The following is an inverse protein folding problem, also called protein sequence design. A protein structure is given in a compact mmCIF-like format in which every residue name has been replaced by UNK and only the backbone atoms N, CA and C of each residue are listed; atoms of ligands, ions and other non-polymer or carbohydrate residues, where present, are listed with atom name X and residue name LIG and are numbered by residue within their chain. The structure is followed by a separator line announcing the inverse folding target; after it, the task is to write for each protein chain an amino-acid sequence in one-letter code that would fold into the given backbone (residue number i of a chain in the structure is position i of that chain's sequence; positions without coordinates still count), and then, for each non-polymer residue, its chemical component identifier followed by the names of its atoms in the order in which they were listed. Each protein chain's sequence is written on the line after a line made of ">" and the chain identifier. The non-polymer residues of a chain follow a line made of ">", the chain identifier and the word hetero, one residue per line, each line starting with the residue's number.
data_IF_409556286372
#
_entry.id   IF_409556286372
#
_cell.length_a   1.000
_cell.length_b   1.000
_cell.length_c   1.000
_cell.angle_alpha   90.00
_cell.angle_beta   90.00
_cell.angle_gamma   90.00
#
_symmetry.space_group_name_H-M   'P 1'
#
loop_
_entity.id
_entity.type
_entity.pdbx_description
1 polymer ?
#
# COMPACT_ATOMS: atom_id res chain seq x y z
N UNK A 1 33.62 -51.06 41.35
CA UNK A 1 32.60 -50.55 40.70
C UNK A 1 32.74 -50.70 39.29
N UNK A 2 31.63 -51.28 38.81
CA UNK A 2 31.73 -51.36 37.31
C UNK A 2 32.08 -50.75 36.51
N UNK A 3 33.19 -50.33 35.64
CA UNK A 3 33.55 -49.26 34.52
C UNK A 3 32.41 -48.84 33.59
N UNK A 4 31.60 -50.11 33.15
CA UNK A 4 30.63 -49.91 31.97
C UNK A 4 29.35 -49.02 32.71
N UNK A 5 29.14 -49.48 34.26
CA UNK A 5 27.70 -48.12 34.58
C UNK A 5 28.61 -46.84 34.84
N UNK A 6 30.03 -46.98 34.88
CA UNK A 6 30.34 -45.24 34.83
C UNK A 6 30.15 -44.76 33.66
N UNK A 7 30.61 -44.86 32.51
CA UNK A 7 30.45 -44.82 31.03
C UNK A 7 29.15 -44.55 30.74
N UNK A 8 28.24 -45.44 30.98
CA UNK A 8 26.93 -45.06 30.82
C UNK A 8 26.03 -43.97 31.36
N UNK A 9 26.44 -43.27 32.60
CA UNK A 9 26.14 -42.50 33.28
C UNK A 9 26.98 -40.81 32.97
N UNK A 10 28.05 -41.09 32.47
CA UNK A 10 28.64 -40.10 31.43
C UNK A 10 28.21 -40.01 30.40
N UNK A 11 28.00 -40.58 29.58
CA UNK A 11 27.42 -40.60 27.94
C UNK A 11 25.76 -40.19 28.46
N UNK A 12 25.14 -40.50 29.46
CA UNK A 12 23.57 -39.94 30.14
C UNK A 12 24.03 -38.60 30.34
N UNK A 13 24.53 -38.01 31.40
CA UNK A 13 25.06 -36.83 31.81
C UNK A 13 25.57 -35.77 29.95
N UNK A 14 26.38 -36.34 29.15
CA UNK A 14 26.44 -35.73 27.99
C UNK A 14 25.29 -35.21 26.66
N UNK A 15 24.25 -36.01 27.01
CA UNK A 15 23.08 -35.98 26.08
C UNK A 15 22.07 -34.86 27.13
N UNK A 16 21.85 -35.01 28.36
CA UNK A 16 21.83 -33.82 29.36
C UNK A 16 21.78 -32.87 29.37
N UNK A 17 23.42 -33.04 28.79
CA UNK A 17 24.21 -31.19 29.02
C UNK A 17 23.70 -30.66 27.19
N UNK A 18 23.49 -31.46 26.61
CA UNK A 18 23.41 -30.74 24.74
C UNK A 18 21.97 -30.52 24.53
N UNK A 19 21.36 -31.42 24.99
CA UNK A 19 19.85 -30.92 25.39
C UNK A 19 19.37 -29.95 25.74
N UNK A 20 19.71 -29.36 27.37
CA UNK A 20 19.84 -27.90 27.92
C UNK A 20 20.43 -27.27 26.32
N UNK A 21 21.51 -27.09 26.57
CA UNK A 21 22.49 -26.21 25.38
C UNK A 21 21.37 -25.87 24.51
N UNK A 22 21.05 -26.96 23.35
CA UNK A 22 19.63 -26.93 22.28
C UNK A 22 18.48 -26.00 22.62
N UNK A 23 18.02 -26.37 23.93
CA UNK A 23 16.80 -25.33 24.54
C UNK A 23 17.13 -24.13 24.27
N UNK A 24 18.25 -23.67 25.69
CA UNK A 24 19.01 -22.24 25.69
C UNK A 24 19.10 -22.10 24.60
N UNK A 25 19.57 -22.27 23.30
CA UNK A 25 19.91 -21.85 22.06
C UNK A 25 18.15 -21.72 21.36
N UNK A 26 17.22 -22.17 21.42
CA UNK A 26 15.98 -22.15 20.86
C UNK A 26 15.24 -20.75 21.90
N UNK A 27 15.71 -21.02 22.85
CA UNK A 27 14.79 -19.70 23.68
C UNK A 27 15.47 -18.77 23.48
N UNK A 28 17.11 -18.55 23.30
CA UNK A 28 17.18 -17.31 22.59
C UNK A 28 16.97 -16.96 20.80
N UNK A 29 16.75 -17.57 19.94
CA UNK A 29 16.06 -17.37 18.83
C UNK A 29 14.96 -17.27 19.07
N UNK A 30 14.38 -17.49 19.83
CA UNK A 30 12.43 -16.79 19.92
C UNK A 30 13.00 -15.86 20.61
N UNK A 31 13.34 -15.36 21.51
CA UNK A 31 13.30 -14.38 22.20
C UNK A 31 14.21 -13.09 20.96
N UNK A 32 15.43 -13.50 20.13
CA UNK A 32 15.50 -12.63 19.10
C UNK A 32 14.70 -12.56 18.09
N UNK A 33 13.90 -13.30 17.43
CA UNK A 33 13.04 -13.40 16.66
C UNK A 33 11.81 -12.59 16.87
N UNK A 34 11.35 -12.81 18.29
CA UNK A 34 10.34 -11.98 19.46
C UNK A 34 10.72 -10.51 19.43
N UNK A 35 12.08 -9.76 19.45
CA UNK A 35 12.23 -9.04 19.73
C UNK A 35 12.38 -8.01 18.35
N UNK A 36 12.59 -8.62 17.43
CA UNK A 36 12.56 -8.05 16.04
C UNK A 36 11.36 -7.79 15.32
N UNK A 37 10.14 -8.62 15.64
CA UNK A 37 8.73 -8.80 15.60
C UNK A 37 8.71 -7.22 15.91
N UNK A 38 8.78 -6.75 17.46
CA UNK A 38 8.22 -5.79 18.17
C UNK A 38 8.81 -4.11 17.26
N UNK A 39 9.58 -4.41 16.47
CA UNK A 39 10.41 -3.19 15.86
C UNK A 39 10.18 -3.26 14.39
N UNK A 40 8.69 -3.60 14.03
CA UNK A 40 8.67 -2.87 12.60
C UNK A 40 7.19 -2.13 13.14
N UNK A 41 6.58 -2.54 13.72
CA UNK A 41 5.36 -1.75 14.18
C UNK A 41 5.50 -0.41 13.19
N UNK A 42 5.03 0.10 12.48
CA UNK A 42 4.83 1.70 12.05
C UNK A 42 4.54 2.64 13.54
N UNK A 43 5.34 3.70 13.87
CA UNK A 43 4.52 4.41 14.73
C UNK A 43 4.29 5.49 14.18
N UNK A 44 2.77 6.02 14.28
CA UNK A 44 2.27 7.21 13.36
C UNK A 44 3.42 8.53 14.40
N UNK A 45 4.10 9.40 13.98
CA UNK A 45 4.58 10.34 14.05
C UNK A 45 3.44 11.66 14.33
N UNK A 46 2.63 11.40 13.61
CA UNK A 46 1.60 13.02 13.48
C UNK A 46 -0.18 12.00 14.73
N UNK A 47 -0.28 13.26 15.12
CA UNK A 47 -1.67 12.87 15.70
C UNK A 47 -2.74 13.46 15.11
N UNK A 48 -3.46 12.53 14.21
CA UNK A 48 -4.35 12.86 13.29
C UNK A 48 -5.77 13.25 14.26
N UNK A 49 -6.34 14.45 14.26
CA UNK A 49 -7.27 15.35 14.59
C UNK A 49 -8.30 14.63 13.79
N UNK A 50 -9.42 13.87 14.63
CA UNK A 50 -10.72 13.36 14.18
C UNK A 50 -11.85 13.93 14.75
N UNK A 51 -13.34 14.28 13.69
CA UNK A 51 -14.49 14.20 13.97
C UNK A 51 -14.88 13.54 13.96
N UNK A 52 -15.93 13.54 14.95
CA UNK A 52 -16.84 12.12 14.84
C UNK A 52 -17.90 11.80 13.67
N UNK A 53 -17.59 13.08 12.56
CA UNK A 53 -18.80 12.62 11.27
C UNK A 53 -17.25 12.72 10.32
N UNK A 54 -15.96 12.22 10.72
CA UNK A 54 -15.07 12.40 9.79
C UNK A 54 -15.34 10.85 9.15
N UNK A 55 -15.02 10.41 7.81
CA UNK A 55 -14.68 9.39 7.03
C UNK A 55 -14.03 9.50 6.16
N UNK A 56 -12.58 8.54 6.23
CA UNK A 56 -11.45 8.83 5.14
C UNK A 56 -11.69 7.30 3.92
N UNK A 57 -12.41 7.34 2.93
CA UNK A 57 -12.25 6.59 1.91
C UNK A 57 -11.09 6.49 1.06
N UNK A 58 -10.74 5.27 0.86
CA UNK A 58 -9.90 4.91 0.22
C UNK A 58 -9.79 4.00 -0.95
N UNK A 59 -9.89 4.58 -1.81
CA UNK A 59 -10.70 4.16 -3.09
C UNK A 59 -9.92 4.05 -4.17
N UNK A 60 -9.65 2.74 -4.72
CA UNK A 60 -8.69 2.15 -5.83
C UNK A 60 -9.25 0.79 -6.42
N UNK A 61 -8.03 0.19 -6.83
CA UNK A 61 -7.83 -1.02 -7.01
C UNK A 61 -7.23 -2.38 -6.21
N UNK A 62 -6.26 -3.31 -7.04
CA UNK A 62 -5.79 -4.35 -6.31
C UNK A 62 -4.45 -3.58 -4.99
N UNK A 63 -4.06 -2.64 -5.45
CA UNK A 63 -3.05 -1.67 -4.34
C UNK A 63 -3.70 -1.08 -3.32
N UNK A 64 -4.80 -0.36 -3.56
CA UNK A 64 -5.83 -0.23 -2.82
C UNK A 64 -6.27 -1.15 -1.76
N UNK A 65 -6.82 -2.56 -2.45
CA UNK A 65 -7.56 -3.31 -1.75
C UNK A 65 -6.37 -4.11 -0.43
N UNK A 66 -4.97 -4.42 -1.17
CA UNK A 66 -3.99 -5.24 -0.37
C UNK A 66 -3.88 -3.68 0.61
N UNK A 67 -4.02 -2.88 0.79
CA UNK A 67 -3.51 -1.58 1.90
C UNK A 67 -3.64 -2.11 3.46
N UNK A 68 -3.54 -2.92 3.98
CA UNK A 68 -3.69 -3.09 5.29
C UNK A 68 -3.61 -1.89 6.32
N UNK A 69 -4.98 -1.06 6.00
CA UNK A 69 -5.54 0.29 6.81
C UNK A 69 -5.36 0.68 8.03
N UNK A 70 -6.01 -0.58 8.12
CA UNK A 70 -6.35 -0.72 10.12
C UNK A 70 -5.24 -0.93 10.67
N UNK A 71 -3.95 -1.48 10.07
CA UNK A 71 -2.63 -1.52 10.77
C UNK A 71 -1.84 -0.48 10.51
N UNK A 72 -1.75 -0.01 9.66
CA UNK A 72 -1.38 1.89 9.16
C UNK A 72 -1.92 3.00 9.94
N UNK A 73 -3.30 3.07 9.96
CA UNK A 73 -4.15 3.72 10.32
C UNK A 73 -5.09 3.82 11.58
N UNK A 74 -4.46 2.83 12.83
CA UNK A 74 -4.95 2.62 13.78
C UNK A 74 -5.87 3.86 14.72
N UNK A 75 -6.93 3.35 14.85
CA UNK A 75 -8.15 4.23 15.42
C UNK A 75 -8.47 5.59 14.90
N UNK A 76 -7.97 5.93 13.12
CA UNK A 76 -9.03 6.72 12.31
C UNK A 76 -9.97 5.81 11.43
N UNK A 77 -11.06 6.69 11.38
CA UNK A 77 -12.25 6.36 10.53
C UNK A 77 -12.29 6.21 8.83
N UNK A 78 -10.63 5.59 8.90
CA UNK A 78 -10.57 4.81 7.67
C UNK A 78 -11.38 3.61 7.01
N UNK A 79 -11.50 3.66 5.72
CA UNK A 79 -12.38 2.65 4.98
C UNK A 79 -11.71 2.19 3.72
N UNK A 80 -12.26 0.66 3.58
CA UNK A 80 -10.85 0.58 2.44
C UNK A 80 -11.88 0.04 1.07
N UNK A 81 -12.49 1.07 0.12
CA UNK A 81 -12.72 0.67 -1.28
C UNK A 81 -11.78 0.13 -1.94
N UNK A 82 -10.82 -0.51 -2.21
CA UNK A 82 -9.98 -0.92 -3.39
C UNK A 82 -10.89 -2.22 -3.93
N UNK A 83 -11.15 -2.42 -4.70
CA UNK A 83 -11.13 -3.77 -5.43
C UNK A 83 -10.11 -4.79 -6.67
N UNK A 84 -9.14 -5.56 -6.27
CA UNK A 84 -8.60 -5.97 -7.45
C UNK A 84 -8.72 -6.42 -8.93
N UNK A 85 -7.74 -5.82 -9.71
CA UNK A 85 -8.24 -5.55 -11.42
C UNK A 85 -9.23 -4.59 -11.57
N UNK A 86 -9.65 -3.75 -10.77
CA UNK A 86 -10.77 -2.59 -10.92
C UNK A 86 -10.23 -1.62 -12.05
N UNK A 87 -10.21 -1.07 -12.71
CA UNK A 87 -10.31 0.39 -13.36
C UNK A 87 -10.96 1.63 -13.60
N UNK A 88 -10.75 2.41 -13.99
CA UNK A 88 -11.57 3.78 -13.93
C UNK A 88 -13.05 3.37 -14.20
N UNK A 89 -13.29 3.12 -14.88
CA UNK A 89 -14.56 2.45 -15.52
C UNK A 89 -15.47 1.76 -14.75
N UNK A 90 -15.07 1.11 -14.02
CA UNK A 90 -15.76 0.38 -12.83
C UNK A 90 -15.93 1.08 -11.55
N UNK A 91 -15.24 1.85 -11.32
CA UNK A 91 -15.53 3.29 -9.84
C UNK A 91 -16.88 3.32 -10.36
N UNK A 92 -16.61 4.42 -11.83
CA UNK A 92 -17.83 5.15 -12.36
C UNK A 92 -19.23 4.29 -12.60
N UNK A 93 -19.02 2.97 -13.16
CA UNK A 93 -20.38 1.59 -12.85
C UNK A 93 -20.78 1.81 -11.89
N UNK A 94 -20.30 1.84 -10.51
CA UNK A 94 -20.90 1.24 -9.04
C UNK A 94 -20.03 2.64 -8.44
N UNK A 95 -20.50 3.78 -8.40
CA UNK A 95 -20.46 5.08 -7.68
C UNK A 95 -21.09 4.87 -6.12
N UNK A 96 -22.50 4.33 -6.05
CA UNK A 96 -22.92 4.33 -5.53
C UNK A 96 -22.54 3.18 -3.88
N UNK A 97 -22.02 2.12 -4.33
CA UNK A 97 -21.65 1.45 -3.66
C UNK A 97 -19.73 1.49 -3.12
N UNK A 98 -19.46 2.11 -3.99
CA UNK A 98 -17.93 2.40 -3.98
C UNK A 98 -17.62 3.90 -3.07
N UNK A 99 -18.80 4.48 -3.45
CA UNK A 99 -18.74 6.03 -2.73
C UNK A 99 -19.79 6.22 -1.78
N UNK A 100 -20.56 6.49 -1.90
CA UNK A 100 -21.99 7.53 -1.27
C UNK A 100 -22.39 6.64 -0.30
N UNK A 101 -22.36 5.37 -0.14
CA UNK A 101 -22.64 4.38 0.56
C UNK A 101 -22.28 4.92 1.99
N UNK A 102 -20.51 5.42 1.76
CA UNK A 102 -19.57 5.54 3.22
C UNK A 102 -19.63 6.97 3.69
N UNK A 103 -20.54 7.58 2.94
CA UNK A 103 -20.45 9.39 3.09
C UNK A 103 -19.12 10.17 3.57
N UNK A 104 -18.41 10.24 2.41
CA UNK A 104 -17.12 10.29 3.00
C UNK A 104 -16.68 11.99 3.01
N UNK A 105 -15.96 12.13 4.13
CA UNK A 105 -15.28 13.24 4.06
C UNK A 105 -14.41 13.81 3.31
N UNK A 106 -13.04 12.96 3.49
CA UNK A 106 -11.78 12.57 2.78
C UNK A 106 -12.25 11.44 1.47
N UNK A 107 -11.59 11.25 0.53
CA UNK A 107 -11.60 10.65 -0.83
C UNK A 107 -10.00 10.66 -1.20
N UNK A 108 -9.55 9.39 -0.69
CA UNK A 108 -8.11 9.03 -1.74
C UNK A 108 -8.36 8.07 -2.66
N UNK A 109 -8.08 8.64 -3.77
CA UNK A 109 -8.14 8.03 -5.18
C UNK A 109 -6.98 7.46 -5.50
N UNK A 110 -6.91 6.33 -6.19
CA UNK A 110 -5.49 5.71 -6.49
C UNK A 110 -6.21 4.57 -7.63
N UNK A 111 -5.92 4.97 -8.82
CA UNK A 111 -6.64 4.27 -9.93
C UNK A 111 -6.34 4.28 -11.48
N UNK A 112 -6.42 3.31 -11.91
CA UNK A 112 -5.50 3.61 -13.67
C UNK A 112 -4.54 2.65 -13.84
N UNK A 113 -3.63 2.12 -13.13
CA UNK A 113 -2.58 1.43 -13.51
C UNK A 113 -3.31 -0.16 -14.39
N UNK A 114 -4.82 -0.58 -14.05
CA UNK A 114 -5.16 -0.99 -14.99
C UNK A 114 -5.78 -1.13 -16.03
N UNK A 115 -5.72 0.32 -16.20
CA UNK A 115 -6.58 1.20 -17.56
C UNK A 115 -4.79 0.91 -18.56
N UNK A 116 -4.03 1.32 -17.94
CA UNK A 116 -2.81 1.86 -18.46
C UNK A 116 -2.04 0.39 -19.05
N UNK A 117 -2.87 -1.09 -18.71
CA UNK A 117 -2.10 -2.49 -19.19
C UNK A 117 -2.76 -2.33 -20.71
N UNK A 118 -3.15 -1.59 -20.99
CA UNK A 118 -3.96 -1.77 -22.33
C UNK A 118 -2.62 -1.15 -23.72
N UNK A 119 -3.05 -2.08 -24.55
CA UNK A 119 -1.77 -1.39 -26.23
C UNK A 119 -2.65 -0.42 -26.70
N UNK A 120 -3.71 0.40 -26.57
CA UNK A 120 -4.39 0.85 -26.88
C UNK A 120 -3.78 2.34 -26.75
N UNK A 121 -3.71 3.18 -28.47
CA UNK A 121 -3.06 4.57 -28.40
C UNK A 121 -3.22 5.22 -27.63
N UNK A 122 -4.58 5.59 -27.37
CA UNK A 122 -5.32 6.63 -26.57
C UNK A 122 -5.38 5.80 -25.29
N UNK A 123 -5.41 4.97 -24.51
CA UNK A 123 -5.48 4.76 -23.34
C UNK A 123 -5.17 5.38 -22.24
N UNK A 124 -3.79 6.61 -22.61
CA UNK A 124 -3.84 7.57 -21.39
C UNK A 124 -4.87 8.70 -21.09
N UNK A 125 -5.69 9.13 -22.39
CA UNK A 125 -6.40 10.02 -22.56
C UNK A 125 -7.73 9.32 -22.05
N UNK A 126 -8.35 8.52 -22.28
CA UNK A 126 -9.45 7.67 -22.11
C UNK A 126 -9.41 7.80 -20.12
N UNK A 127 -8.09 6.87 -20.18
CA UNK A 127 -7.85 7.24 -18.23
C UNK A 127 -8.03 8.05 -17.98
N UNK A 128 -7.40 9.36 -17.75
CA UNK A 128 -7.59 10.74 -17.74
C UNK A 128 -9.26 11.11 -17.90
N UNK A 129 -9.72 11.11 -18.68
CA UNK A 129 -11.34 11.18 -18.86
C UNK A 129 -12.00 10.83 -17.82
N UNK A 130 -11.57 9.59 -17.55
CA UNK A 130 -12.61 9.31 -17.01
C UNK A 130 -12.46 9.35 -15.06
N UNK A 131 -10.82 9.72 -14.93
CA UNK A 131 -10.66 10.62 -13.50
C UNK A 131 -11.49 11.65 -13.74
N UNK A 132 -11.48 12.39 -14.42
CA UNK A 132 -12.06 14.07 -14.22
C UNK A 132 -14.10 13.77 -14.05
N UNK A 133 -14.32 12.55 -14.91
CA UNK A 133 -15.51 12.31 -14.08
C UNK A 133 -16.31 11.88 -12.84
N UNK A 134 -14.75 10.56 -12.69
CA UNK A 134 -15.15 10.26 -10.95
C UNK A 134 -14.98 11.92 -10.11
N UNK A 135 -14.25 12.35 -10.15
CA UNK A 135 -13.99 13.79 -9.88
C UNK A 135 -14.96 14.16 -9.66
N UNK A 136 -15.56 14.38 -10.45
CA UNK A 136 -16.63 15.43 -11.30
C UNK A 136 -18.03 14.79 -10.14
N UNK A 137 -18.22 13.40 -10.57
CA UNK A 137 -19.29 12.61 -9.44
C UNK A 137 -19.39 12.75 -7.96
N UNK A 138 -17.95 12.64 -7.68
CA UNK A 138 -17.71 12.68 -6.57
C UNK A 138 -18.41 14.03 -5.97
N UNK A 139 -17.60 15.36 -6.61
CA UNK A 139 -17.93 16.62 -6.01
C UNK A 139 -19.59 17.08 -6.20
N UNK A 140 -20.20 16.20 -6.85
CA UNK A 140 -21.54 16.45 -7.48
C UNK A 140 -22.44 16.01 -6.19
N UNK A 141 -22.39 14.94 -6.03
CA UNK A 141 -23.10 14.02 -4.70
C UNK A 141 -22.05 13.97 -3.43
N UNK A 142 -21.18 14.69 -3.11
CA UNK A 142 -20.43 14.86 -2.04
C UNK A 142 -19.40 15.88 -1.99
N UNK A 143 -20.07 17.38 -2.21
CA UNK A 143 -19.48 19.03 -2.11
C UNK A 143 -18.78 19.42 -1.01
N UNK A 144 -19.37 18.38 0.09
CA UNK A 144 -18.40 18.92 1.16
C UNK A 144 -16.97 18.03 1.39
N UNK A 145 -17.18 16.68 0.89
CA UNK A 145 -15.99 15.92 0.66
C UNK A 145 -14.66 16.66 -0.26
N UNK A 146 -13.36 16.48 0.70
CA UNK A 146 -12.11 17.02 -0.11
C UNK A 146 -11.49 15.42 -0.87
N UNK A 147 -10.80 15.88 -1.97
CA UNK A 147 -10.51 14.66 -2.84
C UNK A 147 -9.09 14.95 -3.07
N UNK A 148 -8.56 13.63 -2.80
CA UNK A 148 -7.22 13.44 -3.32
C UNK A 148 -7.36 12.48 -4.13
N UNK A 149 -6.20 12.86 -4.67
CA UNK A 149 -5.81 11.85 -5.96
C UNK A 149 -3.82 11.51 -5.64
N UNK A 150 -3.85 10.50 -5.80
CA UNK A 150 -2.24 10.02 -5.67
C UNK A 150 -2.25 9.97 -7.06
N UNK A 151 -0.81 10.03 -7.23
CA UNK A 151 -0.08 9.34 -8.47
C UNK A 151 -0.70 7.88 -8.19
N UNK A 152 -0.46 7.03 -10.12
CA UNK A 152 0.02 6.34 -10.26
C UNK A 152 1.07 5.83 -10.13
N UNK A 153 1.66 4.63 -9.27
CA UNK A 153 2.92 4.09 -8.74
C UNK A 153 3.68 3.62 -10.25
N UNK A 154 5.02 3.70 -9.56
CA UNK A 154 6.00 3.12 -10.88
C UNK A 154 5.55 2.09 -10.87
N UNK A 155 6.34 1.41 -12.13
CA UNK A 155 6.57 -0.32 -12.08
C UNK A 155 7.79 -0.71 -12.00
N UNK A 156 7.98 -2.23 -12.11
CA UNK A 156 9.80 -2.68 -12.25
C UNK A 156 9.47 -3.33 -12.86
N UNK A 157 9.68 -3.59 -14.69
CA UNK A 157 9.66 -4.97 -15.10
C UNK A 157 10.98 -5.83 -15.07
N UNK A 158 12.55 -5.46 -14.43
CA UNK A 158 13.43 -6.14 -14.16
C UNK A 158 13.44 -7.49 -12.80
N UNK A 159 12.06 -6.90 -12.05
CA UNK A 159 12.01 -7.72 -11.18
C UNK A 159 11.42 -9.33 -11.34
N UNK A 160 11.78 -10.43 -10.73
CA UNK A 160 11.59 -11.54 -11.89
C UNK A 160 10.14 -12.15 -11.99
N UNK A 161 9.56 -12.74 -12.11
CA UNK A 161 8.47 -13.21 -12.53
C UNK A 161 7.23 -11.93 -12.21
N UNK A 162 7.50 -10.96 -13.00
CA UNK A 162 7.02 -9.33 -12.75
C UNK A 162 4.98 -9.40 -13.29
N UNK A 163 4.47 -8.81 -12.69
CA UNK A 163 2.96 -8.51 -13.13
C UNK A 163 2.81 -7.28 -13.71
N UNK A 164 3.45 -6.77 -14.67
CA UNK A 164 4.09 -5.39 -15.12
C UNK A 164 3.24 -5.29 -16.65
N UNK A 165 3.21 -6.63 -17.26
CA UNK A 165 2.48 -6.41 -18.47
C UNK A 165 3.12 -5.35 -19.22
N UNK A 166 1.42 -4.74 -20.15
CA UNK A 166 2.07 -3.86 -21.09
C UNK A 166 2.12 -2.39 -20.54
N UNK A 167 2.27 -2.02 -19.26
CA UNK A 167 2.77 -0.98 -17.92
C UNK A 167 4.02 -0.62 -18.58
N UNK A 168 4.16 0.87 -18.52
CA UNK A 168 4.94 1.44 -18.78
C UNK A 168 5.32 2.85 -17.94
N UNK A 169 6.64 2.94 -17.47
CA UNK A 169 6.24 3.98 -16.29
C UNK A 169 6.72 5.65 -17.28
N UNK A 170 7.06 5.22 -18.65
CA UNK A 170 6.27 6.47 -19.85
C UNK A 170 5.07 6.73 -19.47
N UNK A 171 4.21 5.72 -20.04
CA UNK A 171 3.01 6.10 -19.75
C UNK A 171 2.49 6.77 -18.31
N UNK A 172 2.68 5.88 -17.39
CA UNK A 172 2.30 6.59 -16.10
C UNK A 172 2.78 7.57 -15.47
N UNK A 173 3.86 8.41 -15.77
CA UNK A 173 4.42 9.38 -16.29
C UNK A 173 3.33 11.04 -16.94
N UNK A 174 3.04 10.10 -18.17
CA UNK A 174 2.34 11.33 -18.89
C UNK A 174 0.38 11.05 -18.49
N UNK A 175 0.07 10.34 -18.06
CA UNK A 175 -0.98 10.31 -17.20
C UNK A 175 -1.24 11.16 -15.79
N UNK A 176 0.22 10.76 -15.11
CA UNK A 176 0.03 10.92 -14.08
C UNK A 176 0.21 12.86 -13.81
N UNK A 177 1.06 13.41 -15.03
CA UNK A 177 1.37 14.64 -15.35
C UNK A 177 0.02 15.50 -15.90
N UNK A 178 -1.04 14.49 -16.30
CA UNK A 178 -2.31 15.41 -17.00
C UNK A 178 -3.26 15.39 -15.72
N UNK A 179 -3.29 14.39 -14.83
CA UNK A 179 -3.76 14.37 -13.23
C UNK A 179 -3.49 15.46 -12.59
N UNK A 180 -2.26 15.59 -12.32
CA UNK A 180 -1.45 17.45 -11.27
C UNK A 180 -2.24 17.70 -12.13
N UNK A 181 -2.05 18.43 -13.80
CA UNK A 181 -2.39 19.60 -14.40
C UNK A 181 -4.06 19.74 -13.89
N UNK A 182 -4.46 19.06 -13.83
CA UNK A 182 -6.20 18.91 -13.84
C UNK A 182 -6.33 19.14 -12.49
N UNK A 183 -5.91 18.56 -11.26
CA UNK A 183 -5.91 19.21 -9.81
C UNK A 183 -5.47 20.52 -9.61
N UNK A 184 -4.57 20.77 -9.97
CA UNK A 184 -4.01 22.16 -9.88
C UNK A 184 -4.84 23.69 -10.13
N UNK A 185 -5.95 22.77 -10.85
CA UNK A 185 -7.25 23.92 -11.16
C UNK A 185 -8.47 24.16 -10.30
N UNK A 186 -7.84 23.54 -9.10
CA UNK A 186 -9.09 23.66 -7.21
C UNK A 186 -10.37 22.33 -7.73
N UNK A 187 -9.92 21.55 -8.41
CA UNK A 187 -10.81 20.17 -9.08
C UNK A 187 -10.50 19.23 -7.74
N UNK A 188 -9.01 19.05 -7.25
CA UNK A 188 -8.93 17.89 -6.17
C UNK A 188 -7.74 18.59 -5.69
N UNK A 189 -7.26 17.59 -4.79
CA UNK A 189 -5.35 17.81 -4.18
C UNK A 189 -4.60 16.91 -4.75
N UNK A 190 -3.93 16.90 -5.32
CA UNK A 190 -3.11 15.69 -6.45
C UNK A 190 -1.65 15.36 -4.90
N UNK A 191 -1.47 14.13 -5.17
CA UNK A 191 -0.66 13.86 -4.19
C UNK A 191 0.39 13.09 -5.06
N UNK A 192 1.70 13.65 -5.34
CA UNK A 192 2.97 13.02 -5.73
C UNK A 192 3.61 11.57 -5.22
N UNK A 193 3.22 10.38 -5.39
CA UNK A 193 4.04 9.11 -4.64
C UNK A 193 4.95 8.42 -5.68
N UNK A 194 4.90 8.67 -6.44
CA UNK A 194 5.37 7.99 -7.73
C UNK A 194 6.78 8.44 -7.53
N UNK A 195 7.13 9.53 -7.41
CA UNK A 195 8.47 9.96 -7.27
C UNK A 195 9.37 9.52 -5.99
N UNK A 196 8.90 8.89 -5.10
CA UNK A 196 9.15 8.72 -3.70
C UNK A 196 9.17 6.91 -3.88
N UNK A 197 8.34 5.96 -4.57
CA UNK A 197 8.41 4.87 -5.09
C UNK A 197 9.75 4.41 -5.80
N UNK A 198 10.48 5.56 -6.54
CA UNK A 198 11.03 5.30 -7.33
C UNK A 198 12.59 5.28 -7.07
N UNK A 199 13.27 4.27 -8.35
CA UNK A 199 14.81 4.15 -7.89
C UNK A 199 15.68 5.55 -8.71
N UNK A 200 16.98 5.51 -8.54
CA UNK A 200 17.44 5.91 -9.86
C UNK A 200 17.32 5.86 -11.45
N UNK A 201 16.88 4.88 -11.67
CA UNK A 201 16.53 4.24 -13.31
C UNK A 201 15.11 4.69 -13.52
N UNK A 202 14.32 4.82 -12.28
CA UNK A 202 12.76 5.33 -12.33
C UNK A 202 12.02 4.26 -12.23
N UNK A 203 12.10 3.06 -12.20
CA UNK A 203 11.45 2.07 -11.97
C UNK A 203 10.71 2.14 -10.25
N UNK A 204 10.01 1.30 -10.10
CA UNK A 204 9.43 1.11 -8.53
C UNK A 204 11.00 0.37 -7.97
N UNK A 205 11.07 0.50 -6.69
CA UNK A 205 12.04 0.19 -6.04
C UNK A 205 11.97 -1.27 -5.87
N UNK A 206 13.42 -2.20 -5.98
CA UNK A 206 12.77 -3.56 -5.56
C UNK A 206 12.08 -3.98 -4.36
N UNK A 207 13.15 -2.93 -3.31
CA UNK A 207 13.06 -3.36 -1.95
C UNK A 207 11.23 -2.85 -1.34
N UNK A 208 10.53 -2.17 -2.25
CA UNK A 208 8.78 -2.36 -2.25
C UNK A 208 8.10 -2.77 -2.86
N UNK A 209 8.68 -3.64 -3.72
CA UNK A 209 7.62 -5.57 -4.29
C UNK A 209 8.28 -6.59 -4.51
N UNK A 210 7.29 -7.08 -4.28
CA UNK A 210 7.97 -8.70 -5.19
C UNK A 210 7.47 -8.89 -6.77
N UNK A 211 6.82 -8.62 -7.23
CA UNK A 211 5.85 -8.34 -8.31
C UNK A 211 6.28 -7.58 -9.55
N UNK A 212 7.08 -5.92 -9.16
CA UNK A 212 7.27 -5.14 -9.75
C UNK A 212 6.51 -4.07 -10.34
N UNK A 213 4.81 -4.53 -9.62
CA UNK A 213 3.38 -3.54 -9.63
C UNK A 213 2.95 -3.27 -8.30
N UNK A 214 2.90 -4.27 -7.09
CA UNK A 214 1.87 -4.34 -5.92
C UNK A 214 2.88 -4.19 -4.69
N UNK A 215 2.39 -3.33 -3.75
CA UNK A 215 3.48 -2.71 -2.72
C UNK A 215 3.53 -3.63 -1.78
N UNK A 216 5.21 -4.11 -1.33
CA UNK A 216 4.70 -5.09 0.10
C UNK A 216 4.76 -3.91 1.03
N UNK A 217 5.00 -4.78 2.23
CA UNK A 217 4.66 -3.57 3.92
C UNK A 217 5.91 -2.86 3.56
N UNK A 218 7.38 -2.41 3.02
CA UNK A 218 7.86 -1.76 3.19
C UNK A 218 7.32 -0.51 2.16
N UNK A 219 6.75 -1.14 0.75
CA UNK A 219 6.10 0.12 0.10
C UNK A 219 5.14 0.77 0.59
N UNK A 220 4.15 0.20 1.31
CA UNK A 220 3.38 0.62 2.34
C UNK A 220 2.88 1.58 3.23
N UNK A 221 4.73 1.18 4.29
CA UNK A 221 5.30 2.39 5.32
C UNK A 221 5.41 3.18 4.10
N UNK A 222 6.14 3.58 3.53
CA UNK A 222 6.42 4.67 2.39
C UNK A 222 5.24 5.27 2.24
N UNK A 223 4.20 4.98 2.06
CA UNK A 223 2.93 5.26 1.44
C UNK A 223 2.07 5.92 2.07
N UNK A 224 2.04 5.39 3.50
CA UNK A 224 1.69 5.80 5.02
C UNK A 224 2.28 7.32 5.30
N UNK A 225 3.14 6.73 5.50
CA UNK A 225 4.10 8.63 6.01
C UNK A 225 3.46 9.44 4.87
N UNK A 226 3.51 9.21 3.77
CA UNK A 226 3.36 10.54 2.71
C UNK A 226 2.17 10.92 3.05
N UNK A 227 0.85 10.28 2.97
CA UNK A 227 -0.23 10.52 3.44
C UNK A 227 -0.62 10.98 4.63
N UNK A 228 -0.09 10.78 5.53
CA UNK A 228 -0.50 11.27 6.89
C UNK A 228 -0.89 12.75 7.06
N UNK A 229 -0.21 13.38 6.81
CA UNK A 229 -0.60 15.16 6.18
C UNK A 229 -1.92 15.64 6.17
N UNK A 230 -2.24 14.94 4.94
CA UNK A 230 -3.29 14.91 4.42
C UNK A 230 -5.12 14.57 5.09
N UNK A 231 -4.53 13.30 6.17
CA UNK A 231 -5.09 13.06 6.98
C UNK A 231 -5.76 14.70 7.93
N UNK A 232 -4.88 15.14 8.32
CA UNK A 232 -5.40 16.14 8.78
C UNK A 232 -5.87 17.49 8.70
N UNK A 233 -5.62 17.26 7.60
CA UNK A 233 -6.20 18.51 6.39
C UNK A 233 -7.62 19.08 6.53
#
# INVERSE_FOLDING_TARGET
>A
MNINIVKEKIKLHKYYLITIIIMFIIIIVLGFFLLTKENNTFTNPYEVKVSPNDNFLFLGDSITDFYPLEEYYDNLPVVNSGIAGNRTIDILNDMQTRVYQYNPTKVFLLIGTNDLDSSTEDIVDTTFDNIKEIVKEIKDNRSDATIYVESVYPVNSNVENNSVNNRTNKKIRSFNKKVSNYCDGDNCIYINLFDDLTDEEGNLKEEYTEDGLHLNSLGYVVITRELLPYLNE
#
